data_IF_472387898903
#
_entry.id   IF_472387898903
#
_cell.length_a   1.000
_cell.length_b   1.000
_cell.length_c   1.000
_cell.angle_alpha   90.00
_cell.angle_beta   90.00
_cell.angle_gamma   90.00
#
_symmetry.space_group_name_H-M   'P 1'
#
loop_
_entity.id
_entity.type
_entity.pdbx_description
1 polymer ?
#
# COMPACT_ATOMS: atom_id res chain seq x y z
N UNK A 1 -16.59 -13.31 -2.81
CA UNK A 1 -17.91 -13.84 -2.97
C UNK A 1 -18.13 -15.31 -2.68
N UNK A 2 -18.99 -15.71 -2.66
CA UNK A 2 -19.49 -17.25 -2.14
C UNK A 2 -18.84 -17.70 -1.02
N UNK A 3 -18.73 -16.78 0.19
CA UNK A 3 -18.35 -17.12 1.52
C UNK A 3 -18.78 -18.17 1.77
N UNK A 4 -20.50 -18.80 2.18
CA UNK A 4 -21.26 -19.88 2.13
C UNK A 4 -20.23 -21.37 1.76
N UNK A 5 -19.77 -21.11 0.43
CA UNK A 5 -19.16 -22.48 -0.09
C UNK A 5 -17.69 -22.98 -0.40
N UNK A 6 -16.79 -21.41 -0.06
CA UNK A 6 -15.68 -21.55 -0.17
C UNK A 6 -14.68 -20.54 0.40
N UNK A 7 -14.95 -20.05 1.49
CA UNK A 7 -14.14 -19.06 1.89
C UNK A 7 -13.15 -19.25 2.31
N UNK A 8 -12.66 -17.99 1.99
CA UNK A 8 -11.14 -18.07 2.38
C UNK A 8 -10.66 -16.91 3.10
N UNK A 9 -11.04 -17.27 4.56
CA UNK A 9 -10.87 -16.55 5.41
C UNK A 9 -9.33 -15.30 5.57
N UNK A 10 -8.65 -15.00 4.43
CA UNK A 10 -7.92 -14.21 3.86
C UNK A 10 -7.49 -12.75 4.50
N UNK A 11 -6.48 -12.64 5.21
CA UNK A 11 -6.31 -11.44 5.62
C UNK A 11 -5.09 -11.04 4.55
N UNK A 12 -5.07 -9.62 4.05
CA UNK A 12 -4.35 -8.77 3.21
C UNK A 12 -2.85 -8.94 3.84
N UNK A 13 -2.17 -9.56 2.64
CA UNK A 13 -0.91 -9.49 3.21
C UNK A 13 -0.21 -8.11 2.73
N UNK A 14 -0.64 -7.54 2.64
CA UNK A 14 0.11 -5.84 2.60
C UNK A 14 -0.73 -4.67 2.18
N UNK A 15 -0.68 -3.89 2.87
CA UNK A 15 -1.68 -2.69 2.92
C UNK A 15 -0.79 -1.45 2.87
N UNK A 16 -0.86 -0.34 1.79
CA UNK A 16 -0.08 1.01 1.17
C UNK A 16 -0.92 1.75 1.73
N UNK A 17 -0.80 2.90 2.56
CA UNK A 17 -1.10 4.33 2.49
C UNK A 17 -0.25 5.41 2.25
N UNK A 18 -1.17 6.12 0.84
CA UNK A 18 -0.11 7.06 0.55
C UNK A 18 -0.94 8.08 1.28
N UNK A 19 -0.68 9.45 1.78
CA UNK A 19 -1.15 11.00 1.70
C UNK A 19 -0.44 11.89 1.38
N UNK A 20 -1.15 12.86 0.49
CA UNK A 20 -0.76 14.24 -0.13
C UNK A 20 -2.02 14.85 -0.52
N UNK A 21 -1.61 15.82 -1.10
CA UNK A 21 -2.88 17.18 -1.47
C UNK A 21 -2.90 16.76 -2.90
N UNK A 22 -1.88 16.10 -3.41
CA UNK A 22 -2.00 15.36 -5.05
C UNK A 22 -3.34 14.79 -5.31
N UNK A 23 -3.37 14.70 -6.61
CA UNK A 23 -4.74 13.56 -7.50
C UNK A 23 -4.36 12.73 -7.36
N UNK A 24 -5.29 11.97 -6.72
CA UNK A 24 -5.18 10.28 -6.29
C UNK A 24 -4.67 9.68 -7.37
N UNK A 25 -4.06 8.89 -7.45
CA UNK A 25 -3.34 8.08 -8.56
C UNK A 25 -3.37 6.23 -8.03
N UNK A 26 -3.66 5.63 -9.51
CA UNK A 26 -3.42 4.18 -9.24
C UNK A 26 -1.75 3.55 -9.19
N UNK A 27 -1.56 2.66 -8.64
CA UNK A 27 -0.41 1.84 -8.69
C UNK A 27 -1.05 0.74 -9.55
N UNK A 28 -1.76 0.31 -9.94
CA UNK A 28 -1.79 -0.95 -10.77
C UNK A 28 -0.52 -0.94 -11.91
N UNK A 29 -0.56 -0.06 -12.63
CA UNK A 29 0.68 0.14 -13.57
C UNK A 29 2.01 -0.76 -13.44
N UNK A 30 2.00 -0.86 -12.12
CA UNK A 30 3.20 -2.25 -11.27
C UNK A 30 3.44 -3.56 -12.06
N UNK A 31 1.43 -3.78 -12.65
CA UNK A 31 1.28 -5.03 -12.74
C UNK A 31 0.85 -4.92 -13.94
N UNK A 32 1.40 -4.22 -14.65
CA UNK A 32 0.75 -3.97 -16.06
C UNK A 32 1.55 -5.73 -16.97
N UNK A 33 2.45 -5.44 -16.72
CA UNK A 33 3.13 -6.36 -17.17
C UNK A 33 2.73 -7.27 -16.14
N UNK A 34 2.21 -8.67 -16.52
CA UNK A 34 1.98 -10.13 -15.51
C UNK A 34 3.38 -10.35 -14.55
N UNK A 35 3.17 -10.35 -13.28
CA UNK A 35 4.17 -10.55 -12.04
C UNK A 35 4.35 -12.24 -11.91
N UNK A 36 5.02 -13.21 -12.05
CA UNK A 36 5.07 -14.55 -11.32
C UNK A 36 4.22 -13.99 -10.03
N UNK A 37 3.76 -16.04 -9.75
CA UNK A 37 3.10 -16.09 -8.47
C UNK A 37 3.86 -16.11 -7.40
N UNK A 38 4.22 -15.32 -7.12
CA UNK A 38 5.22 -15.02 -5.59
C UNK A 38 5.18 -13.59 -5.15
N UNK A 39 4.80 -13.52 -3.70
CA UNK A 39 4.54 -12.03 -3.19
C UNK A 39 6.03 -11.04 -3.28
N UNK A 40 7.17 -11.84 -3.21
CA UNK A 40 7.89 -10.97 -3.56
C UNK A 40 8.28 -10.23 -4.68
N UNK A 41 7.67 -11.08 -5.49
CA UNK A 41 8.32 -10.40 -6.86
C UNK A 41 6.74 -9.41 -7.01
N UNK A 42 5.64 -9.51 -6.74
CA UNK A 42 4.37 -8.62 -6.45
C UNK A 42 5.15 -7.55 -5.74
N UNK A 43 5.59 -6.87 -4.07
CA UNK A 43 6.11 -6.04 -3.74
C UNK A 43 7.15 -5.64 -4.49
N UNK A 44 8.31 -6.41 -5.02
CA UNK A 44 9.29 -5.37 -5.86
C UNK A 44 8.61 -4.43 -6.96
N UNK A 45 8.05 -5.57 -7.63
CA UNK A 45 7.36 -4.52 -8.75
C UNK A 45 6.76 -3.26 -8.13
N UNK A 46 5.70 -3.79 -7.30
CA UNK A 46 5.17 -2.27 -6.54
C UNK A 46 6.22 -1.35 -5.92
N UNK A 47 7.28 -1.85 -5.43
CA UNK A 47 8.72 -0.87 -5.27
C UNK A 47 8.94 -0.40 -6.41
N UNK A 48 9.64 -1.05 -7.21
CA UNK A 48 10.30 -0.40 -8.59
C UNK A 48 9.16 0.73 -9.27
N UNK A 49 7.94 0.26 -9.12
CA UNK A 49 6.29 1.54 -9.89
C UNK A 49 6.91 2.90 -8.69
N UNK A 50 6.88 2.59 -7.42
CA UNK A 50 7.01 3.84 -6.44
C UNK A 50 8.16 4.61 -6.75
N UNK A 51 9.26 3.91 -7.01
CA UNK A 51 10.77 4.72 -7.08
C UNK A 51 10.30 5.81 -8.54
N UNK A 52 10.08 4.61 -9.26
CA UNK A 52 10.20 5.17 -11.14
C UNK A 52 9.12 7.18 -10.57
N UNK A 53 8.34 6.67 -9.96
CA UNK A 53 6.73 8.02 -9.50
C UNK A 53 7.89 8.82 -9.03
N UNK A 54 8.72 8.43 -8.06
CA UNK A 54 9.03 9.14 -7.02
C UNK A 54 10.41 10.51 -7.90
N UNK A 55 11.49 9.52 -8.54
CA UNK A 55 12.28 10.07 -9.41
C UNK A 55 11.33 10.68 -10.49
N UNK A 56 10.42 10.55 -11.33
CA UNK A 56 9.71 11.70 -11.99
C UNK A 56 9.23 12.23 -12.19
N UNK A 57 8.55 12.98 -10.73
CA UNK A 57 7.27 13.53 -10.30
C UNK A 57 7.83 14.82 -8.98
N UNK A 58 8.64 13.86 -8.06
CA UNK A 58 9.25 14.37 -7.19
C UNK A 58 7.99 14.74 -6.07
N UNK A 59 7.31 13.52 -5.92
CA UNK A 59 5.61 13.47 -5.66
C UNK A 59 5.64 13.95 -4.08
N UNK A 60 6.70 13.43 -3.44
CA UNK A 60 6.40 13.64 -1.75
C UNK A 60 5.24 13.40 -0.83
N UNK A 61 4.57 12.47 -1.21
CA UNK A 61 3.66 11.93 -0.84
C UNK A 61 3.96 11.09 0.51
N UNK A 62 3.71 11.63 1.61
CA UNK A 62 4.02 10.88 3.22
C UNK A 62 3.41 9.26 2.87
N UNK A 63 4.72 8.16 2.87
CA UNK A 63 3.80 6.71 3.37
C UNK A 63 4.12 5.76 4.30
N UNK A 64 2.83 4.84 4.40
CA UNK A 64 3.35 3.68 5.41
C UNK A 64 2.82 2.52 4.95
N UNK A 65 2.94 1.28 5.20
CA UNK A 65 2.73 0.52 5.12
C UNK A 65 2.56 -0.77 5.94
N UNK A 66 1.54 -1.87 5.95
CA UNK A 66 1.80 -3.04 6.82
C UNK A 66 1.95 -4.01 5.87
N UNK A 67 2.86 -4.94 6.55
CA UNK A 67 3.09 -6.25 5.16
C UNK A 67 3.39 -7.74 6.13
N UNK A 68 2.83 -8.57 5.43
CA UNK A 68 3.13 -9.60 6.52
C UNK A 68 4.33 -10.45 6.73
N UNK A 69 4.82 -10.44 5.59
CA UNK A 69 5.92 -11.03 4.80
C UNK A 69 7.09 -9.57 4.21
N UNK A 70 8.34 -9.61 4.81
CA UNK A 70 9.03 -8.52 3.91
C UNK A 70 8.46 -7.03 4.61
N UNK A 71 9.05 -5.78 3.67
CA UNK A 71 9.00 -4.70 3.76
C UNK A 71 9.03 -3.90 2.03
N UNK A 72 8.39 -2.67 2.22
CA UNK A 72 8.66 -2.03 1.53
C UNK A 72 9.81 -1.11 1.89
N UNK A 73 10.82 -0.79 0.94
CA UNK A 73 12.63 -0.24 1.00
C UNK A 73 12.23 1.58 1.47
N UNK A 74 12.55 2.29 2.39
CA UNK A 74 12.43 3.50 2.98
C UNK A 74 10.89 4.30 3.01
N UNK A 75 10.12 3.10 3.52
CA UNK A 75 8.53 3.01 3.70
C UNK A 75 8.92 2.62 4.96
N UNK A 76 8.37 3.48 5.88
CA UNK A 76 8.14 3.15 7.53
C UNK A 76 6.92 1.78 7.51
N UNK A 77 7.08 0.54 8.05
CA UNK A 77 6.03 -0.18 8.34
C UNK A 77 5.32 -0.52 9.55
N UNK A 78 4.12 -0.66 9.37
CA UNK A 78 3.62 -0.40 10.92
C UNK A 78 2.48 -1.51 11.30
N UNK A 79 2.22 -1.71 12.32
CA UNK A 79 1.27 -2.79 12.38
C UNK A 79 -0.36 -2.05 11.96
N UNK A 80 -1.57 -2.68 11.85
CA UNK A 80 -2.70 -2.54 11.43
C UNK A 80 -3.15 -1.09 12.09
N UNK A 81 -3.41 -0.84 13.77
CA UNK A 81 -3.94 -0.04 14.30
C UNK A 81 -2.57 1.58 13.97
N UNK A 82 -1.52 1.48 14.38
CA UNK A 82 -1.05 2.55 13.81
C UNK A 82 -0.57 2.52 12.71
N UNK A 83 -1.02 1.99 11.63
CA UNK A 83 -1.32 2.17 10.28
C UNK A 83 -2.47 3.00 10.43
N UNK A 84 -3.58 2.97 10.84
CA UNK A 84 -4.87 3.21 10.83
C UNK A 84 -5.06 4.44 11.72
N UNK A 85 -4.11 4.89 12.68
CA UNK A 85 -4.23 5.64 13.57
C UNK A 85 -3.43 7.12 12.89
N UNK A 86 -1.81 6.59 12.31
CA UNK A 86 -0.98 7.39 11.39
C UNK A 86 -2.18 7.87 10.13
N UNK A 87 -3.01 7.16 9.74
CA UNK A 87 -4.24 7.26 8.50
C UNK A 87 -4.78 9.10 8.59
N UNK A 88 -5.67 8.20 9.82
CA UNK A 88 -6.48 9.46 10.66
C UNK A 88 -5.96 10.92 10.75
N UNK A 89 -5.12 10.80 11.20
CA UNK A 89 -4.17 12.15 11.44
C UNK A 89 -4.38 13.05 10.22
N UNK A 90 -4.31 12.20 9.05
CA UNK A 90 -3.72 12.96 7.89
C UNK A 90 -5.12 13.52 6.79
N UNK A 91 -6.38 13.28 7.45
CA UNK A 91 -7.57 13.40 6.92
C UNK A 91 -7.93 15.00 7.64
N UNK A 92 -8.21 15.58 6.99
CA UNK A 92 -8.71 17.30 7.80
C UNK A 92 -10.17 17.01 8.20
N UNK A 93 -10.40 17.28 9.19
CA UNK A 93 -11.94 16.80 9.71
C UNK A 93 -12.28 15.41 10.32
N UNK A 94 -11.41 14.30 9.93
CA UNK A 94 -11.78 13.13 10.73
C UNK A 94 -12.64 13.32 11.84
N UNK A 95 -13.69 13.03 12.36
CA UNK A 95 -14.43 12.76 13.26
C UNK A 95 -13.74 12.08 14.03
N UNK A 96 -13.62 12.03 15.34
CA UNK A 96 -13.00 11.20 16.83
C UNK A 96 -13.47 10.16 16.50
N UNK A 97 -11.78 8.80 16.66
CA UNK A 97 -12.06 7.64 16.50
C UNK A 97 -12.32 6.96 17.86
#
# INVERSE_FOLDING_TARGET
AKLGSTAPYGRAGMMLIEAGARQPRSLASAYRKAVRHDFDKARDALQDELNRYDESYATGEARRHLCVDGALDGIEKLALTPLAEWAAARVPGAPDA
#
